data_IF_280643308462
#
_entry.id   IF_280643308462
#
_cell.length_a   1.000
_cell.length_b   1.000
_cell.length_c   1.000
_cell.angle_alpha   90.00
_cell.angle_beta   90.00
_cell.angle_gamma   90.00
#
_symmetry.space_group_name_H-M   'P 1'
#
loop_
_entity.id
_entity.type
_entity.pdbx_description
1 polymer ?
#
# COMPACT_ATOMS: atom_id res chain seq x y z
N UNK A 1 10.74 -16.25 13.43
CA UNK A 1 10.42 -14.97 13.58
C UNK A 1 8.49 -14.80 13.25
N UNK A 2 8.45 -13.59 14.59
CA UNK A 2 6.62 -14.18 14.79
C UNK A 2 6.05 -13.16 13.61
N UNK A 3 4.86 -13.12 13.21
CA UNK A 3 4.41 -11.77 12.66
C UNK A 3 3.68 -10.47 13.36
N UNK A 4 4.54 -10.09 13.97
CA UNK A 4 4.25 -8.67 14.82
C UNK A 4 4.69 -7.36 13.58
N UNK A 5 4.82 -7.59 12.24
CA UNK A 5 4.83 -6.23 11.93
C UNK A 5 5.67 -4.90 12.12
N UNK A 6 7.05 -5.55 13.14
CA UNK A 6 8.02 -4.75 13.31
C UNK A 6 7.93 -3.13 13.01
N UNK A 7 8.71 -3.23 11.44
CA UNK A 7 8.82 -2.51 10.53
C UNK A 7 7.89 -1.29 10.36
N UNK A 8 6.38 -1.86 10.90
CA UNK A 8 5.33 -0.86 10.84
C UNK A 8 5.22 -0.70 12.43
N UNK A 9 5.74 -1.04 13.32
CA UNK A 9 5.91 -0.90 15.21
C UNK A 9 7.01 -0.52 15.12
N UNK A 10 7.98 -0.89 16.17
CA UNK A 10 9.27 -0.90 16.90
C UNK A 10 10.61 -0.37 16.49
N UNK A 11 10.63 -0.88 14.45
CA UNK A 11 11.47 -0.40 13.70
C UNK A 11 10.81 0.48 12.83
N UNK A 12 9.65 1.20 12.85
CA UNK A 12 8.99 2.50 12.05
C UNK A 12 10.17 3.64 12.08
N UNK A 13 10.96 4.26 12.89
CA UNK A 13 11.73 4.99 12.87
C UNK A 13 12.65 4.61 12.11
N UNK A 14 13.06 3.53 11.00
CA UNK A 14 13.95 3.35 9.73
C UNK A 14 13.50 3.46 8.53
N UNK A 15 11.98 3.67 8.27
CA UNK A 15 11.39 3.83 7.22
C UNK A 15 11.63 5.12 6.41
N UNK A 16 11.77 6.19 6.77
CA UNK A 16 12.39 7.04 5.71
C UNK A 16 13.21 7.28 5.29
N UNK A 17 14.08 5.82 6.12
CA UNK A 17 15.64 5.70 5.40
C UNK A 17 15.89 4.78 4.76
N UNK A 18 15.21 3.73 4.73
CA UNK A 18 14.83 2.25 4.07
C UNK A 18 13.75 2.78 2.46
N UNK A 19 13.32 3.32 3.00
CA UNK A 19 12.19 3.84 1.77
C UNK A 19 12.03 4.79 1.80
N UNK A 20 12.62 6.49 1.29
CA UNK A 20 13.22 7.47 0.85
C UNK A 20 11.76 8.02 -0.06
N UNK A 21 11.17 9.14 0.33
CA UNK A 21 9.69 9.43 -0.12
C UNK A 21 9.81 9.79 -1.70
N UNK A 22 10.93 10.04 -2.29
CA UNK A 22 11.39 10.46 -3.65
C UNK A 22 11.57 9.08 -4.37
N UNK A 23 11.44 8.11 -3.62
CA UNK A 23 11.82 6.59 -4.45
C UNK A 23 10.14 6.51 -4.80
N UNK A 24 9.10 7.00 -4.87
CA UNK A 24 7.43 7.02 -4.43
C UNK A 24 6.99 8.32 -5.86
N UNK A 25 7.88 8.84 -6.43
CA UNK A 25 6.71 9.46 -7.60
C UNK A 25 7.21 9.06 -8.57
N UNK A 26 7.40 7.85 -9.03
CA UNK A 26 6.57 7.19 -10.01
C UNK A 26 5.15 6.18 -10.23
N UNK A 27 4.62 5.74 -9.00
CA UNK A 27 4.02 4.96 -7.99
C UNK A 27 2.56 6.14 -8.32
N UNK A 28 3.18 7.26 -7.71
CA UNK A 28 2.10 8.20 -7.36
C UNK A 28 1.85 9.05 -8.67
N UNK A 29 2.67 8.91 -9.44
CA UNK A 29 2.02 9.26 -10.87
C UNK A 29 1.53 8.50 -12.13
N UNK A 30 1.94 7.20 -11.73
CA UNK A 30 0.59 6.53 -11.85
C UNK A 30 -0.70 6.32 -11.46
N UNK A 31 -0.99 6.90 -10.36
CA UNK A 31 -1.68 6.99 -9.40
C UNK A 31 -2.45 8.07 -10.17
N UNK A 32 -2.42 9.00 -10.55
CA UNK A 32 -3.24 10.02 -10.50
C UNK A 32 -3.17 10.04 -12.26
N UNK A 33 -1.98 9.29 -13.12
CA UNK A 33 -2.72 9.57 -14.11
C UNK A 33 -3.86 8.73 -14.28
N UNK A 34 -3.87 7.42 -14.07
CA UNK A 34 -4.80 6.66 -13.54
C UNK A 34 -6.23 7.34 -13.48
N UNK A 35 -6.44 8.08 -11.94
CA UNK A 35 -7.35 8.78 -11.60
C UNK A 35 -8.04 9.64 -13.27
N UNK A 36 -6.93 10.53 -13.81
CA UNK A 36 -7.16 11.36 -14.37
C UNK A 36 -8.13 10.73 -15.74
N UNK A 37 -7.67 9.68 -16.45
CA UNK A 37 -7.67 9.04 -17.41
C UNK A 37 -9.24 8.23 -17.05
N UNK A 38 -9.71 7.99 -15.82
CA UNK A 38 -10.89 7.70 -16.01
C UNK A 38 -12.33 8.19 -15.20
N UNK A 39 -11.88 8.76 -14.15
CA UNK A 39 -12.02 9.87 -13.33
C UNK A 39 -14.25 10.71 -14.14
N UNK A 40 -14.85 10.62 -13.89
CA UNK A 40 -16.18 11.22 -14.10
C UNK A 40 -16.26 12.14 -13.81
N UNK A 41 -15.81 13.18 -12.87
CA UNK A 41 -15.98 13.76 -12.12
C UNK A 41 -15.04 14.62 -11.56
N UNK A 42 -14.54 16.22 -11.62
CA UNK A 42 -13.48 16.71 -11.12
C UNK A 42 -12.46 16.38 -9.90
N UNK A 43 -11.40 15.99 -9.63
CA UNK A 43 -10.64 14.79 -8.66
C UNK A 43 -10.05 15.93 -7.65
N UNK A 44 -10.70 16.67 -6.45
CA UNK A 44 -10.06 17.46 -5.52
C UNK A 44 -9.78 16.85 -4.09
N UNK A 45 -10.18 15.73 -3.63
CA UNK A 45 -10.47 14.82 -2.47
C UNK A 45 -10.06 13.39 -2.70
N UNK A 46 -9.16 13.28 -1.74
CA UNK A 46 -8.45 11.70 -2.36
C UNK A 46 -8.25 11.33 -0.95
N UNK A 47 -8.34 9.56 -0.71
CA UNK A 47 -8.79 8.99 0.21
C UNK A 47 -7.31 7.91 0.29
N UNK A 48 -6.33 8.27 1.01
CA UNK A 48 -5.15 6.81 0.66
C UNK A 48 -5.50 5.92 2.14
N UNK A 49 -6.01 4.84 1.68
CA UNK A 49 -6.22 3.80 3.07
C UNK A 49 -5.00 2.76 2.93
N UNK A 50 -4.31 2.66 3.80
CA UNK A 50 -3.55 2.10 4.25
C UNK A 50 -2.43 2.44 3.76
N UNK A 51 -2.10 4.13 4.19
CA UNK A 51 -1.09 5.43 3.78
C UNK A 51 0.26 5.19 3.86
N UNK A 52 0.72 3.90 5.24
CA UNK A 52 2.05 3.95 5.81
C UNK A 52 2.55 5.19 6.27
N UNK A 53 3.97 5.95 5.77
CA UNK A 53 4.66 7.05 6.16
C UNK A 53 3.99 7.89 5.51
N UNK A 54 3.20 7.96 4.10
CA UNK A 54 2.19 9.17 3.63
C UNK A 54 3.65 9.53 2.34
N UNK A 55 4.15 8.37 2.12
CA UNK A 55 5.44 8.58 0.90
C UNK A 55 4.30 8.95 -0.68
N UNK A 56 3.66 8.02 -0.90
CA UNK A 56 2.48 8.70 -1.54
C UNK A 56 2.37 10.01 -1.81
N UNK A 57 1.53 10.62 -0.82
CA UNK A 57 0.25 11.81 -0.43
C UNK A 57 2.05 12.49 -0.59
N UNK A 58 2.51 12.22 -0.41
CA UNK A 58 4.37 14.06 -0.46
C UNK A 58 3.92 14.22 -1.86
N UNK A 59 3.60 13.19 -3.34
CA UNK A 59 3.97 13.38 -4.12
C UNK A 59 2.65 14.15 -4.92
N UNK A 60 1.28 13.13 -4.41
CA UNK A 60 0.51 13.80 -4.51
C UNK A 60 -0.68 14.78 -3.86
N UNK A 61 -0.03 15.41 -2.35
CA UNK A 61 -0.65 17.03 -1.72
C UNK A 61 -0.70 17.99 -2.37
N UNK A 62 0.04 18.32 -3.41
CA UNK A 62 0.19 19.60 -4.13
C UNK A 62 -1.35 19.52 -5.61
N UNK A 63 -2.00 18.10 -5.54
CA UNK A 63 -2.38 17.90 -6.88
C UNK A 63 -4.14 17.98 -6.01
N UNK A 64 -4.38 16.78 -4.83
CA UNK A 64 -5.66 16.68 -3.98
C UNK A 64 -5.32 17.04 -3.00
N UNK A 65 -6.39 17.09 -2.26
CA UNK A 65 -6.82 17.48 -0.56
C UNK A 65 -6.69 16.16 -0.16
N UNK A 66 -5.70 15.73 0.26
CA UNK A 66 -5.20 14.05 1.19
C UNK A 66 -6.17 14.13 2.15
N UNK A 67 -6.63 13.02 2.57
CA UNK A 67 -6.54 12.00 3.70
C UNK A 67 -6.14 10.76 3.61
N UNK A 68 -4.91 10.53 5.00
CA UNK A 68 -4.15 9.27 4.65
C UNK A 68 -4.74 8.58 5.61
N UNK A 69 -5.12 7.23 5.77
CA UNK A 69 -5.41 6.14 6.79
C UNK A 69 -4.52 5.13 7.02
N UNK A 70 -4.15 4.83 8.46
CA UNK A 70 -3.02 3.77 8.52
C UNK A 70 -4.14 2.45 9.97
N UNK A 71 -3.66 1.21 9.57
CA UNK A 71 -3.76 1.33 11.09
C UNK A 71 -2.82 1.25 12.08
N UNK A 72 -1.55 0.99 11.86
CA UNK A 72 -0.22 1.51 12.46
C UNK A 72 -0.40 3.05 13.03
N UNK A 73 -0.15 3.63 14.46
CA UNK A 73 0.29 4.60 14.93
C UNK A 73 1.59 5.17 14.91
N UNK A 74 2.04 4.32 14.60
CA UNK A 74 3.79 5.01 14.15
C UNK A 74 3.78 5.15 12.84
N UNK A 75 3.59 4.83 11.70
CA UNK A 75 3.40 4.86 10.55
C UNK A 75 2.80 6.44 10.04
N UNK A 76 1.81 6.66 10.91
CA UNK A 76 0.87 7.78 10.91
C UNK A 76 1.99 9.42 11.13
N UNK A 77 2.14 8.66 12.80
CA UNK A 77 3.29 9.58 12.73
C UNK A 77 4.33 9.81 11.87
N UNK A 78 5.12 9.32 11.28
CA UNK A 78 5.91 9.26 9.68
C UNK A 78 5.43 10.25 8.91
N UNK A 79 3.49 10.01 8.68
CA UNK A 79 3.25 10.73 7.92
C UNK A 79 2.65 12.18 8.01
N UNK A 80 2.21 12.06 9.35
CA UNK A 80 2.10 13.19 9.85
C UNK A 80 3.55 14.16 9.58
N UNK A 81 4.64 13.98 10.14
CA UNK A 81 6.17 14.73 10.02
C UNK A 81 6.20 14.72 8.75
N UNK A 82 5.82 14.00 7.63
CA UNK A 82 5.83 14.09 6.01
C UNK A 82 5.03 15.31 5.48
N UNK A 83 3.96 15.41 5.94
CA UNK A 83 3.17 16.34 5.38
C UNK A 83 2.16 16.91 6.38
N UNK A 84 2.42 18.25 7.10
CA UNK A 84 1.71 18.13 8.18
C UNK A 84 0.72 19.12 7.40
N UNK A 85 0.45 19.13 6.71
CA UNK A 85 -0.68 19.89 5.62
C UNK A 85 -2.00 18.63 5.48
N UNK A 86 -1.68 17.58 5.46
CA UNK A 86 -2.74 16.69 5.13
C UNK A 86 -3.64 15.92 6.34
N UNK A 87 -4.43 15.69 6.40
CA UNK A 87 -5.69 15.11 7.24
C UNK A 87 -4.72 13.71 7.95
N UNK A 88 -4.88 12.97 8.40
CA UNK A 88 -4.01 11.28 9.22
C UNK A 88 -5.04 10.92 10.25
N UNK A 89 -6.01 9.55 9.95
CA UNK A 89 -6.40 8.65 10.89
C UNK A 89 -6.43 7.70 10.91
N UNK A 90 -6.52 6.88 12.32
CA UNK A 90 -6.21 5.72 12.34
C UNK A 90 -7.58 4.91 12.22
N UNK A 91 -7.68 3.61 11.04
CA UNK A 91 -8.48 3.07 11.05
C UNK A 91 -7.98 1.37 10.55
N UNK A 92 -8.85 0.60 10.16
CA UNK A 92 -8.43 -0.57 9.97
C UNK A 92 -9.49 -1.06 7.93
N UNK A 93 -8.50 -0.64 7.17
CA UNK A 93 -9.24 -0.94 5.41
C UNK A 93 -10.44 -1.81 5.44
N UNK A 94 -10.28 -3.27 6.07
CA UNK A 94 -11.53 -3.99 6.15
C UNK A 94 -13.09 -3.06 6.63
N UNK A 95 -12.89 -2.25 7.50
CA UNK A 95 -14.19 -1.94 8.31
C UNK A 95 -14.49 -0.59 8.62
N UNK A 96 -13.54 0.72 8.65
CA UNK A 96 -13.55 2.16 8.85
C UNK A 96 -14.42 2.36 8.20
N UNK A 97 -15.42 3.72 8.66
CA UNK A 97 -16.66 4.30 8.07
C UNK A 97 -15.97 5.93 8.25
N UNK A 98 -15.68 6.91 7.90
CA UNK A 98 -15.47 8.03 8.18
C UNK A 98 -16.60 9.24 7.91
N UNK A 99 -17.49 8.26 7.27
CA UNK A 99 -18.97 9.39 7.25
C UNK A 99 -18.65 10.36 6.31
N UNK A 100 -18.11 10.31 5.36
CA UNK A 100 -17.52 11.26 4.35
C UNK A 100 -17.53 10.59 2.27
N UNK A 101 -17.45 11.45 1.40
CA UNK A 101 -17.06 10.35 0.36
C UNK A 101 -15.56 11.34 -0.46
N UNK A 102 -15.06 10.66 -0.76
CA UNK A 102 -14.02 11.25 -1.52
C UNK A 102 -14.12 11.21 -3.11
N UNK A 103 -13.63 12.38 -3.66
CA UNK A 103 -13.30 12.28 -5.16
C UNK A 103 -12.79 10.71 -6.00
N UNK A 104 -11.64 10.51 -4.94
CA UNK A 104 -10.93 9.21 -5.69
C UNK A 104 -10.26 8.78 -4.21
N UNK A 105 -10.06 7.21 -4.24
CA UNK A 105 -9.85 6.62 -3.27
C UNK A 105 -8.16 5.73 -3.83
N UNK A 106 -6.99 5.02 -3.01
CA UNK A 106 -5.98 4.46 -3.33
C UNK A 106 -5.94 3.82 -2.41
N UNK A 107 -5.81 2.62 -2.52
CA UNK A 107 -4.66 1.62 -2.03
C UNK A 107 -3.61 1.19 -2.13
N UNK A 108 -2.24 1.22 -1.93
CA UNK A 108 -1.05 0.49 -2.78
C UNK A 108 -0.82 -0.44 -2.32
N UNK A 109 0.46 -0.65 -2.19
CA UNK A 109 1.00 -1.96 -1.12
C UNK A 109 0.40 -2.92 -0.11
N UNK A 110 -0.09 -1.63 0.64
CA UNK A 110 -0.94 -2.29 1.83
C UNK A 110 -2.12 -3.15 1.89
N UNK A 111 -2.60 -3.21 0.82
CA UNK A 111 -4.01 -4.24 0.22
C UNK A 111 -3.40 -5.99 0.22
N UNK A 112 -1.45 -5.76 0.08
CA UNK A 112 -1.37 -7.02 0.51
C UNK A 112 -1.64 -7.83 1.40
N UNK A 113 -1.82 -7.01 3.00
CA UNK A 113 -2.16 -7.32 4.23
C UNK A 113 -3.37 -8.25 4.01
N UNK A 114 -4.41 -8.32 3.35
CA UNK A 114 -5.59 -9.12 3.14
C UNK A 114 -5.24 -10.57 3.23
N UNK A 115 -5.80 -11.37 4.07
CA UNK A 115 -5.54 -12.47 4.11
C UNK A 115 -6.20 -13.56 3.06
N UNK A 116 -7.62 -12.99 3.16
CA UNK A 116 -8.31 -13.79 2.29
C UNK A 116 -9.44 -13.18 1.77
N UNK A 117 -10.24 -14.09 0.49
CA UNK A 117 -11.14 -13.63 -0.33
C UNK A 117 -12.24 -12.40 0.35
N UNK A 118 -12.37 -12.18 1.44
CA UNK A 118 -13.30 -11.96 2.26
C UNK A 118 -12.95 -10.56 2.72
N UNK A 119 -11.91 -10.29 3.31
CA UNK A 119 -10.78 -9.25 3.59
C UNK A 119 -10.29 -8.35 2.30
N UNK A 120 -10.26 -9.23 2.02
CA UNK A 120 -10.00 -8.64 0.27
C UNK A 120 -11.10 -7.89 0.06
N UNK A 121 -12.21 -8.74 -0.56
CA UNK A 121 -13.42 -7.75 -0.49
C UNK A 121 -13.93 -6.45 0.54
N UNK A 122 -14.00 -6.87 1.72
CA UNK A 122 -14.26 -6.23 2.77
C UNK A 122 -13.21 -4.54 2.53
N UNK A 123 -11.96 -4.57 2.47
CA UNK A 123 -11.32 -3.45 1.43
C UNK A 123 -11.55 -3.13 0.73
N UNK A 124 -12.21 -4.02 -0.35
CA UNK A 124 -12.55 -2.89 -1.60
C UNK A 124 -13.89 -2.41 -1.37
N UNK A 125 -15.06 -2.75 -0.70
CA UNK A 125 -15.90 -2.67 -0.19
C UNK A 125 -16.14 -1.44 0.51
N UNK A 126 -15.09 -1.16 1.24
CA UNK A 126 -14.35 0.05 2.05
C UNK A 126 -14.33 1.31 0.95
N UNK A 127 -13.50 1.11 0.23
CA UNK A 127 -12.66 1.81 -1.03
C UNK A 127 -14.17 2.43 -1.45
N UNK A 128 -15.42 1.39 -1.71
CA UNK A 128 -15.87 1.81 -2.84
C UNK A 128 -17.37 2.47 -2.09
N UNK A 129 -17.08 2.10 -0.40
CA UNK A 129 -18.20 3.26 0.35
C UNK A 129 -17.48 4.71 0.58
N UNK A 130 -16.30 4.50 0.21
CA UNK A 130 -15.58 6.41 0.40
C UNK A 130 -15.65 6.83 -0.62
N UNK A 131 -16.08 6.20 -1.84
CA UNK A 131 -15.82 6.88 -3.16
C UNK A 131 -17.21 7.67 -3.84
N UNK A 132 -17.22 9.00 -3.88
CA UNK A 132 -18.65 9.62 -5.10
C UNK A 132 -18.77 8.84 -6.40
N UNK A 133 -20.30 8.54 -6.77
CA UNK A 133 -20.59 8.07 -8.15
C UNK A 133 -19.58 8.92 -8.83
N UNK A 134 -18.79 8.07 -9.56
CA UNK A 134 -18.43 8.89 -11.14
C UNK A 134 -16.99 9.03 -10.49
N UNK A 135 -16.37 8.87 -9.42
CA UNK A 135 -15.02 8.41 -8.37
C UNK A 135 -14.47 7.64 -9.01
N UNK A 136 -12.69 7.60 -8.38
CA UNK A 136 -12.10 6.32 -9.18
C UNK A 136 -11.46 5.78 -7.38
N UNK A 137 -11.08 4.35 -7.70
CA UNK A 137 -10.29 3.92 -6.85
C UNK A 137 -9.53 3.13 -7.57
N UNK A 138 -8.09 3.47 -6.78
CA UNK A 138 -7.11 2.84 -7.77
C UNK A 138 -5.91 1.86 -6.90
N UNK A 139 -5.60 0.40 -7.11
CA UNK A 139 -4.62 -0.21 -6.09
C UNK A 139 -4.13 -0.82 -7.13
N UNK A 140 -3.20 -2.23 -6.75
CA UNK A 140 -2.57 -2.38 -7.79
C UNK A 140 -2.28 -4.83 -6.90
N UNK A 141 -2.01 -5.41 -7.64
CA UNK A 141 -1.53 -6.34 -7.21
C UNK A 141 0.21 -6.43 -7.74
N UNK A 142 0.78 -6.54 -6.58
CA UNK A 142 2.34 -6.31 -6.45
C UNK A 142 2.78 -7.80 -6.56
N UNK A 143 1.91 -8.67 -6.06
CA UNK A 143 2.09 -10.35 -6.40
C UNK A 143 1.10 -10.69 -7.14
N UNK A 144 1.25 -12.09 -7.74
CA UNK A 144 0.01 -12.48 -8.50
C UNK A 144 0.33 -14.39 -8.41
N UNK A 145 -0.61 -15.10 -8.26
CA UNK A 145 -0.21 -15.83 -7.91
C UNK A 145 0.49 -16.82 -8.98
N UNK A 146 -0.14 -16.29 -10.29
CA UNK A 146 0.33 -16.80 -11.62
C UNK A 146 1.83 -16.45 -11.46
N UNK A 147 2.27 -15.02 -11.45
CA UNK A 147 3.56 -14.88 -11.66
C UNK A 147 4.73 -15.33 -10.51
N UNK A 148 4.29 -15.43 -9.35
CA UNK A 148 5.56 -15.73 -7.95
C UNK A 148 5.32 -17.27 -8.18
N UNK A 149 7.16 -17.12 -8.33
CA UNK A 149 7.90 -18.54 -8.53
C UNK A 149 8.30 -19.20 -7.48
N UNK A 150 7.55 -18.99 -6.34
CA UNK A 150 8.10 -19.52 -5.10
C UNK A 150 8.91 -18.79 -3.71
N UNK A 151 9.89 -17.96 -4.52
CA UNK A 151 10.40 -17.20 -3.89
C UNK A 151 11.56 -16.04 -4.78
N UNK A 152 11.42 -14.93 -4.27
CA UNK A 152 12.37 -13.48 -4.78
C UNK A 152 12.77 -12.79 -3.81
N UNK A 153 13.81 -12.66 -3.53
CA UNK A 153 14.81 -11.95 -2.66
C UNK A 153 15.13 -10.69 -3.55
N UNK A 154 15.10 -9.03 -2.68
CA UNK A 154 15.77 -7.65 -2.75
C UNK A 154 16.70 -7.75 -1.80
N UNK A 155 17.57 -6.82 -2.07
CA UNK A 155 18.26 -6.14 -0.82
C UNK A 155 18.68 -4.40 -1.40
N UNK A 156 18.83 -3.86 -0.12
CA UNK A 156 18.99 -2.27 -0.97
C UNK A 156 20.17 -1.42 0.67
N UNK A 157 20.67 -1.20 0.22
CA UNK A 157 21.48 -0.29 1.37
C UNK A 157 21.30 1.44 1.40
N UNK A 158 21.57 2.02 2.35
CA UNK A 158 21.04 3.21 3.06
C UNK A 158 22.19 3.96 4.01
N UNK A 159 22.46 5.20 3.65
CA UNK A 159 23.08 6.01 4.46
C UNK A 159 22.48 6.84 4.97
N UNK A 160 22.07 7.37 6.20
CA UNK A 160 21.75 8.48 7.10
C UNK A 160 22.61 9.00 8.29
N UNK A 161 23.30 10.21 8.07
CA UNK A 161 24.50 10.73 8.71
C UNK A 161 25.23 10.03 9.22
N UNK A 162 25.35 9.31 10.52
CA UNK A 162 26.47 8.25 10.73
C UNK A 162 25.92 6.72 11.10
N UNK A 163 24.79 6.93 10.40
CA UNK A 163 24.00 5.61 10.04
C UNK A 163 24.10 4.86 8.66
N UNK A 164 24.28 3.33 8.75
CA UNK A 164 23.84 2.42 7.50
C UNK A 164 23.29 1.64 7.93
N UNK A 165 22.29 1.52 7.24
CA UNK A 165 21.15 0.39 7.62
C UNK A 165 21.04 -0.39 5.85
N UNK A 166 21.18 -1.98 6.20
CA UNK A 166 21.37 -2.91 4.80
C UNK A 166 19.80 -3.41 5.05
N UNK A 167 18.97 -3.01 4.50
CA UNK A 167 17.34 -4.02 4.16
C UNK A 167 17.40 -5.39 3.16
N UNK A 168 17.49 -6.46 3.53
CA UNK A 168 17.23 -7.86 2.74
C UNK A 168 15.60 -8.06 3.15
N UNK A 169 15.02 -7.98 1.99
CA UNK A 169 14.05 -8.63 1.65
C UNK A 169 13.69 -9.97 1.15
N UNK A 170 12.80 -11.06 1.40
CA UNK A 170 12.54 -12.32 1.31
C UNK A 170 11.55 -13.06 1.12
N UNK A 171 10.76 -12.91 0.27
CA UNK A 171 9.34 -13.28 -0.42
C UNK A 171 9.44 -14.99 -0.43
N UNK A 172 8.82 -15.58 0.28
CA UNK A 172 9.15 -16.77 0.11
C UNK A 172 7.59 -17.70 0.28
N UNK A 173 6.79 -18.53 -0.02
CA UNK A 173 5.51 -19.18 -0.31
C UNK A 173 6.10 -20.47 0.19
N UNK A 174 5.36 -21.23 1.33
CA UNK A 174 6.10 -21.84 2.50
C UNK A 174 4.85 -23.07 1.83
N UNK A 175 3.59 -22.84 1.14
CA UNK A 175 2.37 -23.88 0.75
C UNK A 175 1.83 -23.33 -0.39
N UNK A 176 1.97 -24.26 -1.41
CA UNK A 176 1.50 -23.43 -2.73
C UNK A 176 0.29 -23.79 -3.19
N UNK A 177 -0.45 -24.52 -1.85
CA UNK A 177 -1.78 -24.82 -2.16
C UNK A 177 -2.88 -23.66 -1.63
N UNK A 178 -2.58 -23.03 -0.90
CA UNK A 178 -2.89 -21.77 -0.26
C UNK A 178 -3.44 -20.56 -0.57
N UNK A 179 -3.32 -19.58 0.27
CA UNK A 179 -3.28 -18.05 -0.95
C UNK A 179 -2.84 -16.73 0.06
N UNK A 180 -1.59 -17.45 0.46
CA UNK A 180 -0.51 -16.60 1.67
C UNK A 180 0.70 -16.75 1.14
N UNK A 181 1.50 -15.88 1.10
CA UNK A 181 2.98 -15.71 1.38
C UNK A 181 4.04 -15.52 2.42
N UNK A 182 5.06 -15.67 2.71
CA UNK A 182 5.97 -14.80 3.98
C UNK A 182 6.85 -13.84 2.70
N UNK A 183 6.89 -12.98 3.86
CA UNK A 183 8.02 -11.80 3.75
C UNK A 183 8.72 -11.60 4.73
N UNK A 184 10.05 -11.89 4.63
CA UNK A 184 10.76 -12.39 5.72
C UNK A 184 12.02 -10.87 5.66
N UNK A 185 12.29 -10.11 6.74
CA UNK A 185 12.94 -8.99 6.65
C UNK A 185 14.22 -9.35 7.36
N UNK A 186 15.29 -8.75 6.77
CA UNK A 186 16.48 -8.65 8.11
C UNK A 186 17.17 -7.08 7.76
N UNK A 187 17.54 -6.25 8.86
CA UNK A 187 18.06 -5.15 9.49
C UNK A 187 19.67 -5.60 9.74
N UNK A 188 20.67 -4.91 9.06
CA UNK A 188 21.98 -4.41 9.50
C UNK A 188 22.27 -2.93 9.37
N UNK A 189 22.38 -2.70 10.83
CA UNK A 189 21.63 -1.59 11.19
C UNK A 189 23.33 -1.21 11.98
N UNK A 190 24.09 -0.55 11.06
CA UNK A 190 25.48 -0.05 11.77
C UNK A 190 25.27 1.32 12.14
N UNK A 191 25.55 1.81 13.37
CA UNK A 191 25.21 2.88 13.71
C UNK A 191 26.44 3.40 15.39
N UNK A 192 27.04 4.41 15.47
CA UNK A 192 28.08 5.16 16.50
C UNK A 192 29.32 3.43 16.15
N UNK A 193 29.67 2.66 15.52
CA UNK A 193 30.49 1.72 15.29
C UNK A 193 30.06 0.21 16.49
N UNK A 194 28.54 0.16 16.56
CA UNK A 194 27.94 -0.81 16.65
C UNK A 194 27.08 -1.38 15.78
N UNK A 195 26.89 -2.18 15.23
CA UNK A 195 26.01 -3.52 14.88
C UNK A 195 25.00 -3.81 15.50
N UNK A 196 23.66 -3.67 15.05
CA UNK A 196 22.71 -4.45 15.40
C UNK A 196 21.77 -5.06 14.11
N UNK A 197 21.43 -6.48 14.56
CA UNK A 197 20.70 -7.23 13.12
C UNK A 197 19.12 -7.12 14.46
N UNK A 198 18.34 -6.64 12.98
CA UNK A 198 16.63 -7.09 13.53
C UNK A 198 16.30 -7.66 12.18
N UNK A 199 15.53 -8.28 12.99
CA UNK A 199 14.54 -9.29 11.86
C UNK A 199 13.21 -9.20 11.88
N UNK A 200 12.03 -9.16 11.07
CA UNK A 200 10.79 -9.08 11.24
C UNK A 200 10.26 -9.90 10.08
N UNK A 201 8.28 -10.29 10.30
CA UNK A 201 8.21 -11.44 9.16
C UNK A 201 6.85 -10.43 8.63
N UNK A 202 6.25 -11.13 7.80
CA UNK A 202 5.01 -10.56 7.36
C UNK A 202 4.03 -11.68 6.43
N UNK A 203 3.18 -11.74 7.17
CA UNK A 203 2.17 -12.87 5.94
C UNK A 203 1.19 -11.68 5.43
N UNK A 204 1.35 -12.17 3.62
CA UNK A 204 0.55 -11.55 2.57
C UNK A 204 0.19 -12.16 1.91
N UNK A 205 -1.22 -12.37 1.63
CA UNK A 205 -2.25 -12.41 0.52
C UNK A 205 -1.43 -12.93 -0.77
N UNK A 206 -1.69 -13.81 -1.63
CA UNK A 206 -1.10 -14.29 -2.67
C UNK A 206 -2.15 -14.48 -3.52
N UNK A 207 -3.35 -13.93 -4.48
CA UNK A 207 -4.47 -14.06 -4.78
C UNK A 207 -4.31 -14.19 -6.28
N UNK A 208 -5.03 -15.35 -7.25
CA UNK A 208 -4.90 -15.00 -8.50
C UNK A 208 -5.97 -13.64 -9.24
N UNK A 209 -5.40 -13.02 -10.50
CA UNK A 209 -5.78 -11.86 -11.30
C UNK A 209 -7.31 -12.48 -11.39
N UNK A 210 -7.54 -13.37 -11.65
CA UNK A 210 -9.05 -13.86 -11.57
C UNK A 210 -9.73 -13.37 -10.63
N UNK A 211 -9.62 -13.42 -9.18
CA UNK A 211 -9.86 -12.88 -7.99
C UNK A 211 -10.38 -11.68 -7.80
N UNK A 212 -9.08 -11.25 -7.85
CA UNK A 212 -9.08 -9.55 -8.15
C UNK A 212 -10.34 -8.96 -8.84
N UNK A 213 -10.05 -9.76 -10.28
CA UNK A 213 -11.19 -8.88 -11.26
C UNK A 213 -12.16 -9.33 -10.47
N UNK A 214 -12.83 -10.56 -10.27
CA UNK A 214 -14.55 -10.83 -9.98
C UNK A 214 -14.36 -10.50 -8.18
N UNK A 215 -13.62 -10.01 -7.53
CA UNK A 215 -14.36 -9.32 -6.04
C UNK A 215 -14.32 -7.73 -6.49
N UNK A 216 -13.30 -7.07 -7.29
CA UNK A 216 -13.86 -5.59 -7.97
C UNK A 216 -15.20 -6.03 -8.52
N UNK A 217 -15.34 -6.60 -9.51
CA UNK A 217 -16.59 -6.39 -10.04
C UNK A 217 -17.63 -6.36 -8.87
N UNK A 218 -17.74 -7.60 -8.21
CA UNK A 218 -18.88 -8.19 -7.24
C UNK A 218 -19.36 -6.78 -6.55
N UNK A 219 -18.09 -6.20 -5.74
CA UNK A 219 -18.12 -5.08 -5.10
C UNK A 219 -18.81 -3.87 -6.13
N UNK A 220 -19.34 -4.19 -7.47
CA UNK A 220 -19.75 -3.21 -8.06
C UNK A 220 -18.80 -1.80 -8.85
N UNK A 221 -17.55 -1.89 -9.16
CA UNK A 221 -16.79 -1.52 -9.66
C UNK A 221 -16.57 -1.62 -11.30
N UNK A 222 -16.63 -0.91 -12.00
CA UNK A 222 -16.51 -0.98 -13.51
C UNK A 222 -14.63 -0.89 -13.55
N UNK A 223 -14.18 -2.03 -13.60
CA UNK A 223 -12.57 -2.29 -13.42
C UNK A 223 -11.89 -2.42 -14.85
N UNK A 224 -10.80 -1.44 -15.17
CA UNK A 224 -10.19 -1.09 -16.17
C UNK A 224 -8.55 -1.94 -15.32
N UNK A 225 -7.65 -2.39 -16.24
CA UNK A 225 -6.49 -3.32 -16.17
C UNK A 225 -5.60 -2.51 -16.63
N UNK A 226 -4.34 -2.74 -16.27
CA UNK A 226 -2.80 -2.39 -17.17
C UNK A 226 -1.97 -2.93 -16.29
N UNK A 227 -0.69 -2.45 -16.91
CA UNK A 227 0.54 -3.06 -16.20
C UNK A 227 1.14 -1.57 -15.76
N UNK A 228 1.74 -2.00 -14.54
CA UNK A 228 2.43 -1.03 -13.84
C UNK A 228 3.58 -1.08 -14.48
N UNK A 229 4.52 0.06 -14.17
CA UNK A 229 5.98 0.39 -14.68
C UNK A 229 6.96 -0.46 -14.10
N UNK A 230 6.55 -1.05 -13.08
CA UNK A 230 7.40 -2.16 -12.24
C UNK A 230 6.93 -3.75 -12.79
N UNK A 231 5.89 -3.84 -13.32
CA UNK A 231 5.61 -5.40 -13.59
C UNK A 231 4.21 -5.60 -13.08
N UNK A 232 3.91 -4.84 -11.67
CA UNK A 232 2.61 -4.93 -10.91
C UNK A 232 1.54 -4.68 -11.89
N UNK A 233 0.06 -5.51 -11.41
CA UNK A 233 -0.77 -5.14 -12.26
C UNK A 233 -1.76 -4.20 -11.32
N UNK A 234 -2.13 -2.96 -12.41
CA UNK A 234 -2.62 -1.92 -11.73
C UNK A 234 -4.12 -2.06 -12.12
N UNK A 235 -5.09 -1.89 -11.34
CA UNK A 235 -6.79 -1.83 -11.72
C UNK A 235 -7.23 -0.42 -11.08
N UNK A 236 -7.56 0.18 -12.34
CA UNK A 236 -8.47 1.11 -11.86
C UNK A 236 -9.52 1.01 -12.28
N UNK A 237 -10.41 1.77 -10.93
CA UNK A 237 -11.68 1.13 -11.28
C UNK A 237 -12.84 2.30 -10.62
N UNK A 238 -13.57 2.47 -11.82
CA UNK A 238 -14.65 3.31 -12.10
C UNK A 238 -16.31 2.92 -10.63
N UNK A 239 -16.45 3.93 -10.29
CA UNK A 239 -17.63 3.37 -9.48
C UNK A 239 -18.75 4.20 -10.58
N UNK A 240 -19.49 3.27 -10.67
CA UNK A 240 -20.91 3.93 -11.53
C UNK A 240 -21.79 4.85 -11.03
N UNK A 241 -22.22 5.82 -12.03
CA UNK A 241 -22.89 7.16 -11.59
C UNK A 241 -24.45 6.14 -11.31
N UNK A 242 -25.01 6.05 -10.91
CA UNK A 242 -26.09 5.18 -10.84
C UNK A 242 -27.22 5.81 -11.58
#
# INVERSE_FOLDING_TARGET
MHDDRRMYGDLSWTWPIISPPENYGEEANQFSSAIEACSKIPVKSLLNIGCGGGHIDFHLKNQYKITGMDISPEMLENAIKLNPEARYLKGDMRSVRLGEKFDSVIIADSITYMLSEDELSAAFRTAFEHLKPGGVFCTYAEELREKFTRTTFTHDARTAGDMDIILIEHKWDPDLDDSTIEFHFIFLIQEGGKLRVESDKHTCGLFPLKTWKRLLKKTGFSVRISEGQSGETLFTCLKPVG
#
